data_IF_378488206694
#
_entry.id   IF_378488206694
#
_cell.length_a   1.000
_cell.length_b   1.000
_cell.length_c   1.000
_cell.angle_alpha   90.00
_cell.angle_beta   90.00
_cell.angle_gamma   90.00
#
_symmetry.space_group_name_H-M   'P 1'
#
loop_
_entity.id
_entity.type
_entity.pdbx_description
1 polymer ?
#
# COMPACT_ATOMS: atom_id res chain seq x y z
N UNK A 1 41.96 52.77 -39.45
CA UNK A 1 41.03 51.58 -39.46
C UNK A 1 39.69 50.94 -38.80
N UNK A 2 38.42 51.09 -39.21
CA UNK A 2 37.86 50.29 -40.32
C UNK A 2 37.57 49.12 -40.01
N UNK A 3 36.36 49.25 -40.34
CA UNK A 3 34.85 48.15 -40.67
C UNK A 3 34.92 47.22 -39.68
N UNK A 4 33.70 46.81 -38.82
CA UNK A 4 32.82 45.88 -38.83
C UNK A 4 32.48 45.21 -39.56
N UNK A 5 32.06 43.67 -38.85
CA UNK A 5 31.57 43.01 -39.98
C UNK A 5 30.88 41.51 -39.04
N UNK A 6 29.87 41.77 -39.33
CA UNK A 6 28.49 40.86 -38.67
C UNK A 6 28.36 39.45 -40.05
N UNK A 7 28.03 38.63 -39.61
CA UNK A 7 28.04 36.90 -40.61
C UNK A 7 27.45 35.62 -40.11
N UNK A 8 26.31 35.87 -40.63
CA UNK A 8 25.66 34.10 -40.19
C UNK A 8 26.06 33.35 -41.88
N UNK A 9 26.14 32.00 -41.90
CA UNK A 9 26.07 31.20 -42.84
C UNK A 9 27.03 30.54 -43.16
N UNK A 10 26.27 29.13 -42.50
CA UNK A 10 27.14 28.01 -42.94
C UNK A 10 26.23 27.08 -43.42
N UNK A 11 25.88 27.01 -44.77
CA UNK A 11 25.48 26.10 -45.53
C UNK A 11 25.67 24.73 -45.31
N UNK A 12 24.55 23.90 -45.72
CA UNK A 12 24.54 21.93 -46.02
C UNK A 12 25.61 21.54 -46.60
N UNK A 13 26.82 20.40 -46.34
CA UNK A 13 26.60 19.58 -47.28
C UNK A 13 26.37 17.80 -46.41
N UNK A 14 25.41 17.12 -47.12
CA UNK A 14 25.51 15.83 -46.53
C UNK A 14 27.38 15.28 -46.77
N UNK A 15 27.08 15.22 -45.56
CA UNK A 15 28.03 13.40 -45.55
C UNK A 15 27.48 12.23 -45.14
N UNK A 16 27.19 11.26 -45.64
CA UNK A 16 26.91 10.31 -44.84
C UNK A 16 28.49 9.25 -44.40
N UNK A 17 28.42 8.89 -42.99
CA UNK A 17 29.02 7.53 -43.05
C UNK A 17 28.12 6.64 -41.72
N UNK A 18 27.78 6.53 -42.51
CA UNK A 18 27.08 5.20 -41.50
C UNK A 18 28.24 4.67 -40.34
N UNK A 19 28.01 4.69 -38.89
CA UNK A 19 28.71 3.82 -37.79
C UNK A 19 27.25 3.36 -37.14
N UNK A 20 27.48 2.14 -37.01
CA UNK A 20 26.62 1.48 -36.77
C UNK A 20 26.62 1.14 -35.00
N UNK A 21 25.70 1.74 -34.45
CA UNK A 21 25.96 1.14 -32.88
C UNK A 21 24.30 1.05 -32.71
N UNK A 22 24.59 -0.81 -32.40
CA UNK A 22 24.45 -1.55 -31.41
C UNK A 22 23.04 -1.60 -31.09
N UNK A 23 22.20 -2.21 -31.29
CA UNK A 23 21.21 -2.72 -30.81
C UNK A 23 21.29 -3.88 -29.79
N UNK A 24 21.83 -2.73 -28.76
CA UNK A 24 21.46 -3.46 -27.41
C UNK A 24 19.83 -3.74 -27.31
N UNK A 25 19.33 -4.82 -26.36
CA UNK A 25 18.38 -4.93 -25.98
C UNK A 25 17.66 -3.75 -25.01
N UNK A 26 17.18 -3.16 -25.08
CA UNK A 26 16.17 -1.96 -24.10
C UNK A 26 15.82 -2.87 -23.05
N UNK A 27 16.36 -2.38 -22.09
CA UNK A 27 16.64 -3.05 -20.49
C UNK A 27 14.87 -2.80 -20.32
N UNK A 28 13.82 -3.10 -20.10
CA UNK A 28 12.41 -2.89 -20.16
C UNK A 28 12.87 -3.34 -18.36
N UNK A 29 13.33 -1.95 -17.25
CA UNK A 29 12.81 -2.44 -16.01
C UNK A 29 11.45 -2.02 -15.42
N UNK A 30 10.51 -2.86 -15.45
CA UNK A 30 8.91 -2.34 -15.48
C UNK A 30 9.10 -1.71 -14.08
N UNK A 31 8.04 -0.99 -14.66
CA UNK A 31 7.70 0.07 -13.01
C UNK A 31 5.64 -0.10 -12.36
N UNK A 32 5.45 -0.42 -11.76
CA UNK A 32 4.45 -0.89 -11.41
C UNK A 32 3.40 -1.59 -12.84
N UNK A 33 3.90 -2.35 -13.28
CA UNK A 33 3.44 -3.49 -14.33
C UNK A 33 4.10 -4.37 -14.35
N UNK A 34 3.21 -5.34 -14.98
CA UNK A 34 3.44 -7.05 -15.43
C UNK A 34 3.63 -7.30 -17.19
N UNK A 35 4.31 -7.84 -17.04
CA UNK A 35 4.30 -8.61 -18.66
C UNK A 35 4.31 -9.83 -19.27
N UNK A 36 3.19 -10.54 -19.62
CA UNK A 36 3.28 -11.71 -20.21
C UNK A 36 3.39 -12.01 -21.71
N UNK A 37 4.28 -12.70 -22.25
CA UNK A 37 4.45 -13.29 -23.13
C UNK A 37 5.21 -12.31 -24.24
N UNK A 38 6.21 -11.23 -22.75
CA UNK A 38 6.96 -9.77 -23.35
C UNK A 38 5.58 -8.36 -23.88
N UNK A 39 3.99 -8.97 -23.36
CA UNK A 39 3.32 -7.77 -23.58
C UNK A 39 3.10 -7.33 -22.40
N UNK A 40 3.35 -6.24 -22.02
CA UNK A 40 3.79 -4.95 -20.77
C UNK A 40 2.05 -4.42 -20.30
N UNK A 41 1.60 -4.43 -19.66
CA UNK A 41 0.43 -3.79 -19.03
C UNK A 41 0.66 -3.40 -17.43
N UNK A 42 0.28 -2.35 -17.37
CA UNK A 42 0.26 -1.36 -16.40
C UNK A 42 -0.73 -2.48 -14.91
N UNK A 43 -0.47 -2.42 -13.70
CA UNK A 43 -1.11 -2.48 -12.67
C UNK A 43 -1.58 -1.45 -11.86
N UNK A 44 -3.55 -1.93 -11.90
CA UNK A 44 -4.40 -0.62 -11.63
C UNK A 44 -4.87 -0.48 -10.31
N UNK A 45 -5.14 -2.32 -10.08
CA UNK A 45 -5.05 -2.59 -8.05
C UNK A 45 -4.76 -3.74 -7.86
N UNK A 46 -4.79 -4.43 -6.54
CA UNK A 46 -4.32 -5.17 -6.03
C UNK A 46 -5.09 -5.27 -4.42
N UNK A 47 -5.68 -6.19 -4.33
CA UNK A 47 -6.32 -6.46 -3.06
C UNK A 47 -5.97 -7.94 -2.53
N UNK A 48 -5.79 -8.04 -1.38
CA UNK A 48 -5.40 -9.16 -0.72
C UNK A 48 -6.03 -10.10 0.34
N UNK A 49 -6.30 -11.14 0.80
CA UNK A 49 -6.83 -12.27 1.59
C UNK A 49 -6.25 -13.01 2.25
N UNK A 50 -6.79 -13.06 3.76
CA UNK A 50 -6.20 -13.86 4.73
C UNK A 50 -7.01 -14.73 4.73
N UNK A 51 -6.67 -16.35 4.70
CA UNK A 51 -7.45 -17.60 5.11
C UNK A 51 -6.93 -17.63 6.89
N UNK A 52 -7.75 -17.12 7.90
CA UNK A 52 -7.23 -17.29 9.14
C UNK A 52 -7.07 -18.76 9.47
N UNK A 53 -7.55 -19.61 9.07
CA UNK A 53 -7.56 -20.97 9.18
C UNK A 53 -6.19 -21.96 8.56
N UNK A 54 -6.27 -21.45 7.28
CA UNK A 54 -4.53 -22.32 7.17
C UNK A 54 -3.33 -21.08 6.95
N UNK A 55 -4.08 -19.70 7.17
CA UNK A 55 -2.63 -18.96 7.16
C UNK A 55 -2.24 -18.22 5.86
N UNK A 56 -2.80 -18.40 4.85
CA UNK A 56 -2.73 -18.32 3.44
C UNK A 56 -2.70 -17.14 2.98
N UNK A 57 -2.26 -16.03 2.51
CA UNK A 57 -2.38 -15.30 2.22
C UNK A 57 -2.88 -15.23 0.42
N UNK A 58 -3.85 -14.50 -0.13
CA UNK A 58 -3.75 -14.67 -1.39
C UNK A 58 -3.64 -13.21 -1.73
N UNK A 59 -3.26 -12.84 -3.18
CA UNK A 59 -2.87 -11.69 -3.83
C UNK A 59 -3.65 -11.62 -5.02
N UNK A 60 -4.28 -10.80 -5.39
CA UNK A 60 -4.82 -10.35 -6.17
C UNK A 60 -4.43 -9.43 -7.53
N UNK A 61 -3.66 -9.31 -8.34
CA UNK A 61 -2.90 -7.81 -8.97
C UNK A 61 -3.82 -7.72 -10.29
N UNK A 62 -4.54 -6.73 -10.65
CA UNK A 62 -5.08 -6.56 -11.69
C UNK A 62 -4.58 -5.17 -12.50
N UNK A 63 -5.10 -5.63 -14.05
CA UNK A 63 -4.23 -3.79 -14.76
C UNK A 63 -5.65 -3.27 -14.56
N UNK A 64 -7.14 -3.72 -14.56
CA UNK A 64 -8.15 -2.84 -13.74
C UNK A 64 -8.04 -1.92 -12.68
N UNK A 65 -7.95 -0.42 -12.78
CA UNK A 65 -7.93 0.89 -11.91
C UNK A 65 -9.22 0.44 -11.08
N UNK A 66 -8.75 1.05 -10.41
CA UNK A 66 -9.97 1.14 -8.91
C UNK A 66 -10.90 0.19 -8.32
N UNK A 67 -10.33 -0.94 -8.65
CA UNK A 67 -10.59 -1.97 -7.64
C UNK A 67 -10.55 -1.90 -6.88
N UNK A 68 -11.71 -2.02 -5.21
CA UNK A 68 -11.65 -1.60 -4.22
C UNK A 68 -11.92 -2.62 -3.26
N UNK A 69 -12.59 -4.11 -4.15
CA UNK A 69 -12.77 -5.23 -3.16
C UNK A 69 -12.69 -6.53 -4.11
N UNK A 70 -12.97 -7.35 -3.16
CA UNK A 70 -12.65 -8.72 -4.13
C UNK A 70 -13.34 -9.48 -5.06
N UNK A 71 -14.98 -9.01 -4.82
CA UNK A 71 -16.17 -9.11 -5.90
C UNK A 71 -15.97 -8.45 -6.90
N UNK A 72 -15.68 -6.96 -6.98
CA UNK A 72 -15.38 -6.41 -8.17
C UNK A 72 -13.83 -6.96 -8.74
N UNK A 73 -12.99 -7.59 -8.01
CA UNK A 73 -11.97 -8.11 -8.22
C UNK A 73 -12.17 -9.59 -9.31
N UNK A 74 -12.92 -10.32 -8.47
CA UNK A 74 -13.37 -11.65 -9.16
C UNK A 74 -14.09 -11.17 -10.32
N UNK A 75 -14.83 -10.16 -10.26
CA UNK A 75 -15.97 -9.84 -11.61
C UNK A 75 -14.73 -9.36 -13.11
N UNK A 76 -13.95 -8.67 -12.58
CA UNK A 76 -13.13 -7.75 -13.36
C UNK A 76 -12.41 -9.08 -13.92
N UNK A 77 -11.54 -10.64 -13.32
CA UNK A 77 -11.47 -11.49 -13.99
C UNK A 77 -10.03 -11.27 -14.72
N UNK A 78 -9.42 -10.61 -14.41
CA UNK A 78 -7.92 -10.29 -15.33
C UNK A 78 -6.47 -9.95 -14.39
N UNK A 79 -7.02 -10.77 -12.89
CA UNK A 79 -5.78 -10.43 -12.62
C UNK A 79 -4.71 -11.85 -12.58
N UNK A 80 -3.20 -11.20 -11.75
CA UNK A 80 -2.40 -12.24 -11.69
C UNK A 80 -2.43 -12.79 -10.09
N UNK A 81 -3.04 -14.08 -9.97
CA UNK A 81 -3.30 -14.68 -8.69
C UNK A 81 -2.45 -15.07 -7.87
N UNK A 82 -1.63 -15.36 -6.33
CA UNK A 82 -0.56 -15.54 -5.98
C UNK A 82 -1.16 -15.94 -4.41
N UNK A 83 -0.83 -17.64 -4.28
CA UNK A 83 -0.71 -18.09 -2.74
C UNK A 83 0.19 -18.20 -1.80
N UNK A 84 0.40 -17.69 -0.62
CA UNK A 84 1.51 -18.12 0.17
C UNK A 84 0.77 -18.06 1.29
N UNK A 85 1.89 -19.04 2.12
CA UNK A 85 1.75 -19.21 3.71
C UNK A 85 2.94 -17.98 4.08
N UNK A 86 4.14 -17.52 3.32
CA UNK A 86 4.63 -16.26 3.59
C UNK A 86 4.83 -15.09 2.80
N UNK A 87 4.05 -14.17 3.25
CA UNK A 87 3.53 -13.00 2.13
C UNK A 87 4.70 -11.98 2.36
N UNK A 88 6.10 -12.53 3.02
CA UNK A 88 7.13 -11.74 2.88
C UNK A 88 8.87 -12.26 2.51
N UNK A 89 9.61 -11.74 1.86
CA UNK A 89 10.84 -12.25 1.49
C UNK A 89 10.64 -13.42 0.10
N UNK A 90 12.14 -14.00 -0.25
CA UNK A 90 11.71 -14.89 -1.52
C UNK A 90 10.55 -16.24 -1.09
N UNK A 91 9.77 -16.38 -1.84
CA UNK A 91 8.59 -17.39 -2.17
C UNK A 91 9.12 -18.57 -2.99
N UNK A 92 9.15 -19.76 -2.82
CA UNK A 92 9.02 -21.09 -3.62
C UNK A 92 8.32 -21.24 -3.85
N UNK A 93 7.43 -21.02 -5.47
CA UNK A 93 6.21 -21.56 -5.36
C UNK A 93 6.10 -22.82 -5.85
N UNK A 94 7.02 -23.17 -5.93
CA UNK A 94 6.77 -24.91 -6.13
C UNK A 94 6.23 -25.76 -5.09
N UNK A 95 7.04 -25.06 -3.64
CA UNK A 95 6.54 -25.21 -2.05
C UNK A 95 5.03 -25.94 -2.04
N UNK A 96 4.89 -26.22 -0.84
CA UNK A 96 3.39 -26.76 -0.71
C UNK A 96 2.97 -25.31 0.06
N UNK A 97 1.24 -25.37 -0.51
CA UNK A 97 0.62 -24.13 -0.15
C UNK A 97 0.69 -22.97 -0.86
N UNK A 98 1.65 -23.07 -1.71
CA UNK A 98 2.05 -22.05 -2.48
C UNK A 98 1.51 -22.19 -3.89
N UNK A 99 1.23 -20.98 -4.72
CA UNK A 99 0.88 -21.07 -5.96
C UNK A 99 0.78 -19.90 -6.72
N UNK A 100 0.86 -19.59 -8.39
CA UNK A 100 0.74 -18.60 -8.87
C UNK A 100 -0.18 -19.11 -10.35
N UNK A 101 -1.08 -18.30 -10.52
CA UNK A 101 -1.99 -18.77 -11.64
C UNK A 101 -2.04 -17.35 -12.27
N UNK A 102 -1.79 -17.44 -13.67
CA UNK A 102 -2.03 -16.04 -14.47
C UNK A 102 -2.54 -16.77 -15.54
N UNK A 103 -3.75 -17.05 -16.97
CA UNK A 103 -3.62 -17.45 -17.83
C UNK A 103 -3.05 -18.46 -18.11
N UNK A 104 -1.81 -19.26 -18.90
CA UNK A 104 -1.33 -20.21 -18.89
C UNK A 104 -0.28 -20.34 -17.87
N UNK A 105 0.40 -19.38 -17.22
CA UNK A 105 1.22 -20.00 -16.47
C UNK A 105 0.63 -20.16 -15.17
N UNK A 106 0.62 -21.42 -14.65
CA UNK A 106 0.25 -22.19 -13.62
C UNK A 106 1.36 -23.10 -12.84
N UNK A 107 1.60 -22.08 -11.41
CA UNK A 107 2.79 -22.59 -10.80
C UNK A 107 2.12 -23.09 -9.34
N UNK A 108 2.74 -24.06 -8.90
CA UNK A 108 2.36 -24.93 -7.57
C UNK A 108 3.19 -25.96 -7.83
N UNK A 109 3.36 -27.24 -6.39
CA UNK A 109 3.68 -28.27 -6.00
C UNK A 109 3.33 -29.33 -7.07
N UNK A 110 2.05 -29.46 -7.55
CA UNK A 110 1.62 -30.07 -8.98
C UNK A 110 1.82 -29.85 -9.87
N UNK A 111 2.51 -28.57 -10.06
CA UNK A 111 2.93 -28.07 -11.78
C UNK A 111 4.61 -28.08 -11.87
N UNK A 112 5.31 -27.99 -10.66
CA UNK A 112 6.58 -27.98 -11.01
C UNK A 112 7.60 -28.54 -12.33
N UNK A 113 7.17 -29.60 -12.28
CA UNK A 113 7.68 -30.37 -14.02
C UNK A 113 7.13 -29.25 -15.28
N UNK A 114 6.68 -28.42 -14.98
CA UNK A 114 6.20 -27.62 -16.30
C UNK A 114 7.18 -26.40 -16.07
N UNK A 115 7.43 -25.97 -14.75
CA UNK A 115 8.23 -24.73 -14.77
C UNK A 115 9.81 -24.46 -15.07
N UNK A 116 9.93 -23.96 -15.84
CA UNK A 116 11.36 -23.50 -16.20
C UNK A 116 12.20 -22.40 -14.98
N UNK A 117 11.75 -21.59 -15.11
CA UNK A 117 12.26 -20.80 -13.63
C UNK A 117 10.64 -20.14 -12.77
N UNK A 118 10.94 -19.83 -12.06
CA UNK A 118 10.12 -18.99 -10.90
C UNK A 118 10.94 -18.64 -9.73
N UNK A 119 11.28 -17.15 -10.02
CA UNK A 119 11.63 -16.20 -8.55
C UNK A 119 10.60 -15.44 -8.36
N UNK A 120 9.94 -15.47 -6.92
CA UNK A 120 9.19 -14.62 -6.38
C UNK A 120 9.62 -14.08 -5.56
N UNK A 121 9.73 -12.96 -5.20
CA UNK A 121 9.89 -12.00 -4.00
C UNK A 121 8.63 -11.25 -3.51
N UNK A 122 7.85 -11.30 -2.63
CA UNK A 122 7.13 -10.53 -1.98
C UNK A 122 7.70 -10.17 -0.10
N UNK A 123 6.86 -8.82 -0.58
CA UNK A 123 7.55 -8.11 0.95
C UNK A 123 6.00 -6.96 1.36
N UNK A 124 5.10 -7.59 1.93
CA UNK A 124 4.00 -7.15 2.64
C UNK A 124 4.34 -6.02 3.74
N UNK A 125 4.81 -4.87 3.22
CA UNK A 125 5.46 -3.90 3.96
C UNK A 125 4.30 -3.39 5.35
N UNK A 126 3.55 -3.58 4.87
CA UNK A 126 2.18 -2.73 6.12
C UNK A 126 0.69 -3.43 5.11
N UNK A 127 -0.26 -3.24 5.90
CA UNK A 127 -1.35 -4.21 5.82
C UNK A 127 -2.37 -3.31 4.21
N UNK A 128 -1.54 -1.81 4.17
CA UNK A 128 -1.65 -1.55 2.81
C UNK A 128 -0.49 -1.29 1.43
N UNK A 129 0.25 -1.45 1.93
CA UNK A 129 1.52 -1.78 0.67
C UNK A 129 2.43 -3.26 0.85
N UNK A 130 2.51 -3.20 -0.12
CA UNK A 130 2.98 -4.31 -1.16
C UNK A 130 4.24 -4.20 -2.13
N UNK A 131 5.39 -4.86 -2.33
CA UNK A 131 6.22 -4.74 -2.95
C UNK A 131 6.72 -6.36 -3.53
N UNK A 132 6.24 -6.32 -5.14
CA UNK A 132 6.46 -7.97 -5.48
C UNK A 132 7.61 -7.62 -6.59
N UNK A 133 8.23 -8.42 -6.32
CA UNK A 133 9.27 -9.12 -8.17
C UNK A 133 9.08 -10.29 -7.93
N UNK A 134 8.70 -10.42 -9.54
CA UNK A 134 8.18 -11.55 -10.19
C UNK A 134 8.59 -11.72 -11.17
N UNK A 135 9.73 -12.60 -11.90
CA UNK A 135 10.23 -13.99 -13.29
C UNK A 135 9.71 -15.25 -13.20
N UNK A 136 8.91 -15.01 -13.41
CA UNK A 136 8.59 -16.81 -14.27
C UNK A 136 8.59 -17.48 -15.67
N UNK A 137 8.81 -18.62 -15.79
CA UNK A 137 9.14 -19.36 -17.24
C UNK A 137 8.85 -20.55 -17.24
N UNK A 138 7.77 -20.82 -18.08
CA UNK A 138 7.06 -22.30 -18.58
C UNK A 138 7.93 -23.44 -19.21
N UNK A 139 8.00 -24.32 -18.98
CA UNK A 139 8.54 -25.64 -20.04
C UNK A 139 7.70 -24.86 -21.79
N UNK A 140 6.48 -24.76 -21.96
CA UNK A 140 5.45 -24.49 -22.83
C UNK A 140 6.42 -23.04 -23.63
N UNK A 141 6.96 -22.50 -22.90
CA UNK A 141 7.47 -20.91 -23.60
C UNK A 141 6.47 -19.68 -23.25
N UNK A 142 5.75 -19.98 -22.43
CA UNK A 142 5.35 -18.69 -21.63
C UNK A 142 6.11 -17.89 -20.61
N UNK A 143 5.92 -16.83 -20.61
CA UNK A 143 6.47 -15.90 -19.57
C UNK A 143 5.61 -15.00 -18.61
N UNK A 144 5.50 -14.39 -17.50
CA UNK A 144 5.13 -13.63 -16.70
C UNK A 144 6.04 -13.23 -15.95
N UNK A 145 6.22 -11.82 -16.11
CA UNK A 145 6.81 -11.09 -15.38
C UNK A 145 6.33 -9.87 -14.82
N UNK A 146 6.79 -9.30 -13.55
CA UNK A 146 5.96 -8.54 -12.58
C UNK A 146 6.64 -7.55 -11.30
N UNK A 147 6.76 -6.27 -11.62
CA UNK A 147 7.05 -5.30 -10.42
C UNK A 147 6.34 -4.72 -10.26
N UNK A 148 5.99 -4.56 -8.81
CA UNK A 148 5.35 -3.94 -8.02
C UNK A 148 5.99 -3.25 -6.71
N UNK A 149 4.90 -1.82 -6.72
CA UNK A 149 5.61 -1.07 -5.49
C UNK A 149 4.81 -0.15 -5.03
N UNK A 150 3.38 -0.64 -4.23
CA UNK A 150 2.37 0.26 -4.15
C UNK A 150 1.27 0.12 -3.52
N UNK A 151 0.03 0.43 -3.26
CA UNK A 151 -0.96 0.03 -2.39
C UNK A 151 -1.59 -1.02 -2.73
N UNK A 152 -1.55 -2.02 -1.63
CA UNK A 152 -3.18 -3.04 -1.67
C UNK A 152 -3.84 -2.88 -0.58
N UNK A 153 -4.72 -3.49 -1.38
CA UNK A 153 -6.20 -3.29 -0.18
C UNK A 153 -6.50 -4.83 0.30
N UNK A 154 -6.36 -5.08 1.73
CA UNK A 154 -6.55 -6.04 2.30
C UNK A 154 -8.24 -6.37 2.47
N UNK A 155 -8.82 -7.01 2.01
CA UNK A 155 -10.35 -7.97 1.86
C UNK A 155 -10.12 -9.08 2.85
N UNK A 156 -10.92 -8.66 3.67
CA UNK A 156 -11.69 -9.68 4.48
C UNK A 156 -13.08 -9.63 4.53
N UNK A 157 -13.71 -10.91 3.77
CA UNK A 157 -15.17 -10.98 3.56
C UNK A 157 -15.82 -10.08 4.98
N UNK A 158 -16.70 -9.39 4.63
CA UNK A 158 -17.57 -8.50 5.47
C UNK A 158 -17.64 -9.39 7.09
N UNK A 159 -16.66 -9.02 7.67
CA UNK A 159 -16.92 -9.63 9.48
C UNK A 159 -18.32 -8.86 9.62
N UNK A 160 -19.10 -9.21 9.47
CA UNK A 160 -20.46 -8.72 10.29
C UNK A 160 -20.58 -7.22 11.29
N UNK A 161 -20.18 -6.44 10.36
CA UNK A 161 -19.87 -4.98 10.92
C UNK A 161 -20.13 -4.57 12.36
N UNK A 162 -18.95 -4.67 13.45
CA UNK A 162 -19.55 -4.39 14.68
C UNK A 162 -19.84 -2.98 15.11
N UNK A 163 -20.45 -2.72 16.15
CA UNK A 163 -21.01 -1.43 16.70
C UNK A 163 -19.65 -0.37 16.59
N UNK A 164 -20.58 0.40 16.01
CA UNK A 164 -19.19 1.77 15.42
C UNK A 164 -18.79 2.39 17.63
N UNK A 165 -17.35 2.33 17.65
CA UNK A 165 -17.12 2.70 18.51
C UNK A 165 -16.96 3.83 18.87
N UNK A 166 -17.81 4.35 19.95
CA UNK A 166 -17.66 6.33 19.70
C UNK A 166 -16.53 6.60 21.21
N UNK A 167 -15.27 6.77 20.32
CA UNK A 167 -14.01 7.65 21.14
C UNK A 167 -14.41 8.80 21.17
N UNK A 168 -15.00 9.13 22.71
CA UNK A 168 -15.24 10.75 22.94
C UNK A 168 -14.02 11.58 24.07
N UNK A 169 -13.03 10.75 24.55
CA UNK A 169 -12.08 11.17 25.27
C UNK A 169 -10.88 11.77 24.41
N UNK A 170 -10.48 12.87 24.92
CA UNK A 170 -9.86 13.32 24.04
C UNK A 170 -8.49 13.44 24.40
N UNK A 171 -7.23 12.88 24.15
CA UNK A 171 -6.05 12.58 24.35
C UNK A 171 -4.46 13.19 24.50
N UNK A 172 -4.76 13.95 22.84
CA UNK A 172 -3.73 15.08 22.84
C UNK A 172 -3.96 14.82 21.20
N UNK A 173 -3.53 16.25 20.83
CA UNK A 173 -3.14 16.35 19.29
C UNK A 173 -1.84 17.84 19.47
N UNK A 174 -0.92 16.80 18.68
CA UNK A 174 0.78 17.72 19.01
C UNK A 174 0.76 17.98 17.22
N UNK A 175 1.08 19.01 16.92
CA UNK A 175 2.18 19.61 15.63
C UNK A 175 3.34 19.06 16.14
N UNK A 176 4.16 17.61 15.46
CA UNK A 176 5.54 17.20 15.46
C UNK A 176 6.29 17.80 14.75
N UNK A 177 6.43 19.13 14.09
CA UNK A 177 7.83 19.76 13.09
C UNK A 177 6.68 19.88 11.35
N UNK A 178 7.92 20.06 10.69
CA UNK A 178 7.67 19.49 9.49
C UNK A 178 8.70 18.85 8.65
N UNK A 179 8.24 18.11 7.84
CA UNK A 179 9.10 16.89 7.16
C UNK A 179 9.70 17.25 6.25
N UNK A 180 10.72 16.35 5.61
CA UNK A 180 11.49 16.99 4.15
C UNK A 180 10.14 16.57 3.04
N UNK A 181 9.25 16.82 2.85
CA UNK A 181 8.32 16.93 1.86
C UNK A 181 7.65 18.50 2.28
N UNK A 182 7.60 19.16 3.24
CA UNK A 182 7.41 20.46 3.74
C UNK A 182 5.62 20.45 4.44
N UNK A 183 5.41 19.23 4.45
CA UNK A 183 4.24 19.11 4.93
C UNK A 183 4.31 19.47 6.75
N UNK A 184 3.49 19.66 7.13
CA UNK A 184 3.36 19.29 8.91
C UNK A 184 2.94 18.18 9.36
N UNK A 185 3.61 17.75 10.43
CA UNK A 185 3.18 16.25 11.03
C UNK A 185 2.42 16.68 12.22
N UNK A 186 1.23 15.81 12.54
CA UNK A 186 0.63 16.07 13.26
C UNK A 186 0.19 14.95 14.14
N UNK A 187 0.75 14.19 15.46
CA UNK A 187 -0.22 13.38 16.39
C UNK A 187 -1.19 13.70 16.92
N UNK A 188 -2.33 12.40 16.55
CA UNK A 188 -3.89 12.91 17.21
C UNK A 188 -4.24 11.73 17.84
N UNK A 189 -4.60 11.99 19.47
CA UNK A 189 -5.21 10.53 20.00
C UNK A 189 -6.48 10.75 20.87
N UNK A 190 -7.14 9.53 20.73
CA UNK A 190 -8.45 9.74 21.12
C UNK A 190 -8.89 8.45 22.06
N UNK A 191 -9.44 8.48 23.44
CA UNK A 191 -9.71 7.25 23.70
C UNK A 191 -10.86 6.91 24.26
N UNK A 192 -11.60 5.25 24.46
CA UNK A 192 -13.18 5.67 25.43
C UNK A 192 -13.21 5.56 26.81
N UNK A 193 -12.02 5.30 27.30
CA UNK A 193 -11.86 5.18 28.49
C UNK A 193 -10.93 6.13 29.33
N UNK A 194 -10.66 5.88 30.44
CA UNK A 194 -9.75 7.01 31.19
C UNK A 194 -8.49 5.98 30.96
N UNK A 195 -7.32 7.84 30.82
CA UNK A 195 -6.03 7.23 30.61
C UNK A 195 -5.32 7.93 31.46
N UNK A 196 -3.81 7.70 31.54
CA UNK A 196 -2.54 8.08 31.44
C UNK A 196 -2.02 8.88 30.30
N UNK A 197 -0.83 10.24 30.51
CA UNK A 197 -0.11 9.95 29.28
C UNK A 197 0.84 10.64 30.03
N UNK A 198 2.30 10.36 29.59
CA UNK A 198 3.70 10.69 29.38
C UNK A 198 4.36 10.96 28.37
N UNK A 199 4.62 12.22 27.88
CA UNK A 199 4.63 12.63 26.23
C UNK A 199 4.18 11.57 25.21
N UNK A 200 4.57 10.85 24.68
CA UNK A 200 4.00 10.43 23.67
C UNK A 200 3.42 9.01 24.24
N UNK A 201 3.93 8.42 25.30
CA UNK A 201 3.60 7.12 25.93
C UNK A 201 1.92 7.28 26.31
N UNK A 202 1.23 5.93 26.28
CA UNK A 202 -0.35 6.05 26.69
C UNK A 202 -0.58 4.61 27.60
N UNK A 203 -1.19 4.94 28.51
CA UNK A 203 -1.48 4.22 29.25
C UNK A 203 -3.38 4.16 29.69
N UNK A 204 -4.28 3.19 29.18
CA UNK A 204 -5.39 3.00 29.67
C UNK A 204 -5.63 2.25 31.02
N UNK A 205 -6.64 2.85 31.93
CA UNK A 205 -6.72 2.54 32.86
C UNK A 205 -7.43 1.49 33.20
N UNK A 206 -8.45 1.47 32.14
CA UNK A 206 -9.43 -0.02 32.43
C UNK A 206 -9.55 -0.07 30.97
N UNK A 207 -9.85 -1.74 30.66
CA UNK A 207 -9.96 -2.12 29.37
C UNK A 207 -11.11 -1.37 28.74
N UNK A 208 -10.35 -1.09 27.38
CA UNK A 208 -10.53 -0.49 26.68
C UNK A 208 -10.00 0.07 25.30
N UNK A 209 -10.57 1.28 24.45
CA UNK A 209 -9.56 1.12 23.25
C UNK A 209 -9.33 2.69 23.10
N UNK A 210 -7.88 3.04 22.35
CA UNK A 210 -7.49 4.46 22.29
C UNK A 210 -6.98 4.08 20.60
N UNK A 211 -7.32 5.40 19.65
CA UNK A 211 -7.02 5.52 18.34
C UNK A 211 -5.73 6.80 18.68
N UNK A 212 -4.60 6.21 18.13
CA UNK A 212 -3.34 7.21 17.37
C UNK A 212 -3.24 7.26 16.09
N UNK A 213 -3.44 8.49 15.53
CA UNK A 213 -2.82 9.02 14.51
C UNK A 213 -2.02 10.29 14.00
N UNK A 214 -1.15 9.49 12.93
CA UNK A 214 -0.04 10.57 12.73
C UNK A 214 -0.42 11.01 11.25
N UNK A 215 -0.79 12.02 11.15
CA UNK A 215 -0.98 12.65 9.89
C UNK A 215 -0.20 14.06 8.91
N UNK A 216 -0.35 14.21 7.92
CA UNK A 216 0.51 15.11 7.29
C UNK A 216 -0.94 16.01 6.36
N UNK A 217 -0.25 17.69 6.47
CA UNK A 217 -0.90 18.46 6.08
C UNK A 217 -0.15 19.34 5.58
N UNK A 218 -0.02 19.98 4.68
CA UNK A 218 0.24 21.49 3.94
C UNK A 218 -0.69 22.34 4.22
N UNK A 219 -0.23 23.34 5.58
CA UNK A 219 -1.30 23.75 5.79
C UNK A 219 -0.96 25.25 5.16
N UNK A 220 -0.07 25.60 4.51
CA UNK A 220 0.29 26.70 3.86
C UNK A 220 1.25 27.48 4.83
N UNK A 221 0.97 28.73 4.88
CA UNK A 221 1.28 30.10 5.63
C UNK A 221 0.35 30.03 7.21
N UNK A 222 -0.72 28.88 7.03
CA UNK A 222 -1.32 29.36 8.24
C UNK A 222 -0.49 27.82 9.52
N UNK A 223 0.23 28.47 10.10
CA UNK A 223 0.78 27.41 10.90
C UNK A 223 -0.28 26.84 12.41
N UNK A 224 -0.50 26.02 12.72
CA UNK A 224 -1.56 25.62 13.57
C UNK A 224 -2.96 25.43 13.40
N UNK A 225 -3.42 25.24 11.58
CA UNK A 225 -4.33 25.09 11.81
C UNK A 225 -4.81 23.24 11.46
N UNK A 226 -5.59 22.78 12.55
CA UNK A 226 -6.01 21.67 13.14
C UNK A 226 -6.29 20.71 11.97
N UNK A 227 -5.73 19.46 11.63
CA UNK A 227 -6.15 18.88 10.47
C UNK A 227 -7.19 18.50 9.62
N UNK A 228 -7.67 18.48 8.63
CA UNK A 228 -9.02 18.54 8.31
C UNK A 228 -9.06 18.06 6.86
N UNK A 229 -10.13 17.08 6.31
CA UNK A 229 -10.22 16.70 4.97
C UNK A 229 -10.28 15.24 5.19
N UNK A 230 -10.05 14.78 4.07
CA UNK A 230 -10.04 12.85 3.78
C UNK A 230 -7.90 12.56 3.93
N UNK A 231 -7.47 11.95 4.69
CA UNK A 231 -6.17 11.76 4.49
C UNK A 231 -6.13 10.02 3.98
N UNK A 232 -5.38 9.55 3.43
CA UNK A 232 -4.97 8.52 2.32
C UNK A 232 -3.63 7.83 3.03
N UNK A 233 -3.16 6.24 3.20
CA UNK A 233 -2.26 5.95 3.81
C UNK A 233 -1.02 6.46 2.79
N UNK A 234 0.29 6.91 2.93
CA UNK A 234 1.65 7.51 2.96
C UNK A 234 2.85 7.39 3.57
N UNK A 235 3.85 6.58 3.09
CA UNK A 235 5.33 6.50 3.80
C UNK A 235 5.88 8.09 2.90
N UNK A 236 5.14 8.65 2.34
CA UNK A 236 5.90 10.20 1.28
C UNK A 236 5.38 10.91 2.43
N UNK A 237 4.92 10.84 3.09
CA UNK A 237 4.35 12.03 4.44
C UNK A 237 3.71 13.05 3.45
N UNK A 238 3.07 13.32 1.89
CA UNK A 238 2.55 13.93 1.26
C UNK A 238 1.75 14.99 2.26
N UNK A 239 0.87 15.84 1.19
CA UNK A 239 -0.02 16.35 2.06
C UNK A 239 -1.40 16.01 1.92
N UNK A 240 -2.51 15.80 2.94
CA UNK A 240 -3.98 14.73 2.93
C UNK A 240 -2.95 13.49 3.21
N UNK A 241 -2.10 13.01 4.10
CA UNK A 241 -1.92 11.28 4.15
C UNK A 241 -1.79 11.57 5.80
N UNK A 242 -2.03 10.31 6.01
CA UNK A 242 -1.29 9.42 7.05
C UNK A 242 -0.35 8.25 7.13
N UNK A 243 0.67 8.33 8.30
CA UNK A 243 1.63 6.81 8.11
C UNK A 243 1.17 5.99 8.89
N UNK A 244 0.87 4.48 8.52
CA UNK A 244 0.40 3.51 9.11
C UNK A 244 1.17 2.74 10.42
N UNK A 245 2.55 2.81 9.81
CA UNK A 245 3.14 2.90 11.29
C UNK A 245 3.36 3.24 12.54
N UNK A 246 2.53 4.67 12.31
CA UNK A 246 2.13 5.23 13.83
C UNK A 246 0.53 5.91 14.17
N UNK A 247 -0.23 5.28 12.87
CA UNK A 247 -1.66 5.30 13.32
C UNK A 247 -2.41 4.20 12.94
N UNK A 248 -3.03 3.70 14.42
CA UNK A 248 -3.33 2.39 14.94
C UNK A 248 -4.32 2.68 16.02
N UNK A 249 -5.14 1.67 16.40
CA UNK A 249 -6.26 1.57 17.28
C UNK A 249 -5.45 0.85 18.27
N UNK A 250 -4.99 0.82 19.43
CA UNK A 250 -5.01 -0.15 20.54
C UNK A 250 -6.34 -0.40 20.92
N UNK A 251 -6.37 -1.73 22.09
CA UNK A 251 -7.33 -2.56 22.75
C UNK A 251 -6.50 -2.72 23.70
N UNK A 252 -6.90 -2.47 25.05
CA UNK A 252 -6.42 -3.26 26.20
C UNK A 252 -7.50 -3.97 27.04
N UNK A 253 -6.94 -4.62 27.32
CA UNK A 253 -8.55 -6.09 27.67
C UNK A 253 -8.18 -6.19 29.68
N UNK A 254 -6.88 -5.25 30.28
CA UNK A 254 -6.97 -5.35 31.85
C UNK A 254 -5.43 -5.71 32.17
N UNK A 255 -5.22 -6.93 31.13
CA UNK A 255 -3.70 -7.39 30.84
C UNK A 255 -2.75 -7.17 30.30
N UNK A 256 -3.12 -7.12 28.85
CA UNK A 256 -2.40 -6.52 27.80
C UNK A 256 -3.21 -5.60 26.79
N UNK A 257 -2.15 -5.05 26.20
CA UNK A 257 -2.46 -4.27 24.46
C UNK A 257 -2.07 -4.85 23.50
N UNK A 258 -2.89 -5.08 22.86
CA UNK A 258 -3.10 -5.02 20.88
C UNK A 258 -3.25 -3.53 20.06
N UNK A 259 -2.24 -4.23 19.09
CA UNK A 259 -2.51 -3.17 18.41
C UNK A 259 -2.97 -3.77 16.73
N UNK A 260 -3.90 -2.80 16.60
CA UNK A 260 -4.70 -2.84 15.30
C UNK A 260 -4.55 -1.41 14.45
N UNK A 261 -3.99 -1.94 12.86
CA UNK A 261 -4.09 -0.56 12.39
C UNK A 261 -5.21 -0.15 11.76
N UNK A 262 -4.84 1.14 11.18
CA UNK A 262 -6.00 1.67 10.33
C UNK A 262 -6.14 1.24 8.72
N UNK A 263 -7.36 0.40 8.86
CA UNK A 263 -7.77 0.16 7.10
C UNK A 263 -8.65 0.50 6.21
N UNK A 264 -9.24 1.42 6.51
CA UNK A 264 -9.52 3.03 5.88
C UNK A 264 -8.68 4.06 5.52
N UNK A 265 -9.09 5.31 4.56
CA UNK A 265 -9.33 6.90 4.73
C UNK A 265 -9.22 7.23 6.15
N UNK A 266 -9.29 7.53 6.63
CA UNK A 266 -8.99 8.76 7.85
C UNK A 266 -9.83 10.38 7.42
N UNK A 267 -11.14 10.17 7.74
CA UNK A 267 -12.20 11.69 7.56
C UNK A 267 -11.91 12.45 8.93
N UNK A 268 -11.83 13.44 8.73
CA UNK A 268 -11.41 14.59 9.79
C UNK A 268 -12.21 15.48 9.74
N UNK A 269 -13.38 15.69 10.27
CA UNK A 269 -14.19 17.10 10.12
C UNK A 269 -14.37 18.34 10.90
N UNK A 270 -14.80 19.39 10.96
CA UNK A 270 -15.00 20.18 12.14
C UNK A 270 -16.60 20.98 12.00
N UNK A 271 -16.92 20.30 13.02
CA UNK A 271 -18.33 21.55 13.12
C UNK A 271 -18.67 21.97 14.38
N UNK A 272 -17.44 23.31 14.05
CA UNK A 272 -18.13 24.62 14.86
C UNK A 272 -16.53 24.36 15.81
N UNK A 273 -16.55 23.72 17.04
CA UNK A 273 -15.89 23.33 18.12
C UNK A 273 -15.89 21.75 18.49
N UNK A 274 -16.27 21.31 17.94
CA UNK A 274 -16.25 19.64 17.79
C UNK A 274 -15.45 19.21 16.89
N UNK A 275 -14.36 18.18 16.90
CA UNK A 275 -13.75 17.52 15.69
C UNK A 275 -14.59 16.46 15.99
N UNK A 276 -14.95 15.79 14.35
CA UNK A 276 -15.18 14.03 14.84
C UNK A 276 -13.95 13.36 13.20
N UNK A 277 -13.09 12.91 13.72
CA UNK A 277 -12.39 11.75 13.45
C UNK A 277 -13.21 10.33 13.23
N UNK A 278 -12.70 10.20 11.79
CA UNK A 278 -14.19 8.66 11.48
C UNK A 278 -12.88 7.82 10.38
N UNK A 279 -12.87 6.56 10.65
CA UNK A 279 -11.99 5.60 9.97
C UNK A 279 -12.31 4.05 10.16
N UNK A 280 -11.72 2.79 9.75
CA UNK A 280 -12.21 1.32 10.12
C UNK A 280 -10.58 0.85 10.58
N UNK A 281 -10.71 0.41 11.66
CA UNK A 281 -10.24 -0.79 11.56
C UNK A 281 -10.40 -2.30 12.12
N UNK A 282 -9.37 -3.07 11.56
CA UNK A 282 -10.21 -4.70 12.28
C UNK A 282 -9.42 -4.90 13.60
N UNK A 283 -10.98 -4.81 14.18
CA UNK A 283 -10.99 -6.14 15.42
C UNK A 283 -10.07 -7.82 15.75
N UNK A 284 -8.86 -7.66 15.54
CA UNK A 284 -8.55 -9.46 15.91
C UNK A 284 -8.45 -9.86 17.06
N UNK A 285 -8.98 -8.95 18.25
CA UNK A 285 -8.76 -9.23 19.34
C UNK A 285 -10.33 -10.22 20.07
N UNK A 286 -11.59 -9.65 19.41
CA UNK A 286 -13.01 -10.47 19.92
C UNK A 286 -13.41 -10.87 18.50
N UNK A 287 -13.18 -12.23 18.09
CA UNK A 287 -13.64 -12.92 17.27
C UNK A 287 -14.85 -12.45 15.94
N UNK A 288 -14.87 -11.55 15.89
CA UNK A 288 -15.70 -10.27 15.50
C UNK A 288 -14.81 -8.97 14.40
N UNK A 289 -16.18 -8.38 14.27
CA UNK A 289 -16.18 -7.07 13.16
C UNK A 289 -15.01 -6.64 12.80
N UNK A 290 -15.20 -6.23 11.72
CA UNK A 290 -14.51 -5.32 11.07
C UNK A 290 -15.37 -4.00 11.87
N UNK A 291 -14.45 -2.40 12.89
CA UNK A 291 -15.46 -1.32 13.90
C UNK A 291 -14.83 -0.22 12.83
N UNK A 292 -16.05 0.55 12.81
CA UNK A 292 -15.81 1.76 12.98
C UNK A 292 -15.71 2.75 14.55
N UNK A 293 -14.69 3.87 14.16
CA UNK A 293 -14.25 4.94 15.11
C UNK A 293 -14.80 6.21 14.43
#
# INVERSE_FOLDING_TARGET
>A
MLFSVMGICSHSLTSCSSDDDGGGPKKTTLENEFSYNNETTPIGSVVYTKDDASGIYTFYISPTEGLIDLDAMLLADDYILIATNTPTGDIDLTGKDNSLVYKNVKISSETAANVQNSALSLLLTSQTTVKLSLDAAMTSGETLKAEYNGLCIFYKSEAEQGDALKMDKPMFGYWRGQTTSGTNNYLLGVANVDFVTQGTNIALKEPGYAMILDCYLDSGDEWKTYPSGTFTESNKFGDHTYFDTNSFVVYFDGSASTTMHVSSDVTISREGNTTKISTTFIDNVRCGPCRHV
#
